data_IF_360161278287
#
_entry.id   IF_360161278287
#
_cell.length_a   1.000
_cell.length_b   1.000
_cell.length_c   1.000
_cell.angle_alpha   90.00
_cell.angle_beta   90.00
_cell.angle_gamma   90.00
#
_symmetry.space_group_name_H-M   'P 1'
#
loop_
_entity.id
_entity.type
_entity.pdbx_description
1 polymer ?
#
# COMPACT_ATOMS: atom_id res chain seq x y z
N UNK A 1 -33.12 -44.24 -45.72
CA UNK A 1 -32.75 -43.20 -44.53
C UNK A 1 -31.54 -42.16 -44.17
N UNK A 2 -32.01 -41.23 -44.71
CA UNK A 2 -31.66 -39.73 -44.96
C UNK A 2 -30.49 -39.34 -43.84
N UNK A 3 -29.90 -39.08 -44.16
CA UNK A 3 -28.50 -38.48 -44.30
C UNK A 3 -28.14 -36.96 -43.72
N UNK A 4 -27.83 -36.67 -42.44
CA UNK A 4 -28.06 -35.56 -41.56
C UNK A 4 -26.95 -34.69 -42.39
N UNK A 5 -27.45 -33.10 -42.73
CA UNK A 5 -26.32 -32.27 -42.78
C UNK A 5 -25.30 -32.18 -42.36
N UNK A 6 -23.94 -32.32 -43.30
CA UNK A 6 -23.07 -31.71 -42.88
C UNK A 6 -23.37 -29.84 -42.98
N UNK A 7 -23.15 -29.47 -41.66
CA UNK A 7 -22.73 -27.92 -41.55
C UNK A 7 -21.25 -27.54 -42.66
N UNK A 8 -20.91 -26.79 -42.74
CA UNK A 8 -19.92 -26.32 -43.62
C UNK A 8 -18.87 -25.38 -42.52
N UNK A 9 -17.74 -25.23 -42.62
CA UNK A 9 -17.01 -24.06 -41.63
C UNK A 9 -17.11 -23.00 -42.05
N UNK A 10 -17.67 -22.13 -41.13
CA UNK A 10 -17.89 -20.65 -41.42
C UNK A 10 -16.50 -20.00 -41.16
N UNK A 11 -16.34 -18.62 -41.70
CA UNK A 11 -14.57 -18.40 -41.78
C UNK A 11 -14.31 -17.69 -40.30
N UNK A 12 -13.25 -17.58 -39.88
CA UNK A 12 -12.47 -17.36 -38.39
C UNK A 12 -12.76 -16.00 -38.59
N UNK A 13 -13.79 -15.69 -37.37
CA UNK A 13 -14.02 -13.64 -37.48
C UNK A 13 -12.80 -13.33 -36.20
N UNK A 14 -12.34 -11.62 -36.12
CA UNK A 14 -11.25 -11.91 -35.29
C UNK A 14 -11.60 -12.02 -33.71
N UNK A 15 -13.19 -12.40 -33.34
CA UNK A 15 -13.59 -12.35 -32.26
C UNK A 15 -12.90 -14.03 -31.64
N UNK A 16 -12.48 -14.89 -32.36
CA UNK A 16 -11.68 -16.28 -31.99
C UNK A 16 -10.37 -15.88 -30.91
N UNK A 17 -9.56 -14.56 -31.17
CA UNK A 17 -8.77 -14.41 -30.22
C UNK A 17 -9.06 -13.72 -28.91
N UNK A 18 -9.58 -13.19 -28.41
CA UNK A 18 -10.59 -12.57 -27.30
C UNK A 18 -10.96 -14.00 -27.06
N UNK A 19 -11.91 -14.81 -27.19
CA UNK A 19 -12.49 -15.66 -26.77
C UNK A 19 -11.55 -16.70 -26.12
N UNK A 20 -10.17 -17.36 -26.92
CA UNK A 20 -8.93 -17.99 -26.27
C UNK A 20 -8.68 -17.23 -25.09
N UNK A 21 -8.72 -15.67 -24.51
CA UNK A 21 -7.75 -15.24 -23.81
C UNK A 21 -8.92 -15.21 -22.57
N UNK A 22 -9.44 -15.58 -22.71
CA UNK A 22 -11.13 -15.49 -22.01
C UNK A 22 -11.22 -16.82 -21.57
N UNK A 23 -10.53 -17.90 -21.87
CA UNK A 23 -11.19 -19.52 -21.79
C UNK A 23 -9.91 -19.88 -20.34
N UNK A 24 -10.26 -20.63 -19.44
CA UNK A 24 -9.36 -21.03 -18.37
C UNK A 24 -8.52 -22.17 -18.79
N UNK A 25 -7.51 -22.25 -18.25
CA UNK A 25 -6.92 -23.38 -18.48
C UNK A 25 -6.75 -24.80 -17.76
N UNK A 26 -7.66 -24.84 -17.29
CA UNK A 26 -7.95 -25.87 -16.06
C UNK A 26 -9.36 -26.66 -16.91
N UNK A 27 -10.22 -25.39 -17.70
CA UNK A 27 -11.93 -26.48 -17.58
C UNK A 27 -11.63 -26.06 -19.29
N UNK A 28 -10.81 -25.08 -20.00
CA UNK A 28 -10.48 -24.87 -20.97
C UNK A 28 -11.94 -24.17 -21.33
N UNK A 29 -12.41 -23.70 -21.15
CA UNK A 29 -14.06 -22.62 -21.28
C UNK A 29 -14.05 -21.28 -20.69
N UNK A 30 -14.77 -20.59 -20.77
CA UNK A 30 -15.18 -19.27 -20.61
C UNK A 30 -14.82 -18.74 -18.60
N UNK A 31 -13.88 -18.21 -18.43
CA UNK A 31 -13.94 -17.85 -17.41
C UNK A 31 -15.14 -17.64 -15.93
N UNK A 32 -15.96 -18.48 -14.89
CA UNK A 32 -16.26 -18.26 -14.50
C UNK A 32 -15.81 -17.48 -13.23
N UNK A 33 -16.11 -16.34 -12.67
CA UNK A 33 -15.73 -16.06 -11.36
C UNK A 33 -14.13 -16.07 -11.33
N UNK A 34 -13.45 -15.42 -12.22
CA UNK A 34 -11.97 -15.71 -12.60
C UNK A 34 -10.90 -15.00 -10.97
N UNK A 35 -9.84 -16.24 -10.60
CA UNK A 35 -8.87 -15.38 -9.49
C UNK A 35 -7.72 -15.50 -9.90
N UNK A 36 -6.80 -14.68 -9.43
CA UNK A 36 -5.53 -14.61 -10.02
C UNK A 36 -4.60 -14.81 -8.91
N UNK A 37 -3.57 -15.98 -9.46
CA UNK A 37 -2.62 -16.49 -8.92
C UNK A 37 -1.68 -15.82 -8.67
N UNK A 38 -1.29 -15.08 -7.13
CA UNK A 38 0.38 -14.57 -6.91
C UNK A 38 1.16 -15.12 -6.69
N UNK A 39 2.65 -15.10 -7.43
CA UNK A 39 2.85 -13.57 -8.15
C UNK A 39 2.89 -13.54 -9.14
N UNK A 40 2.40 -14.76 -10.09
CA UNK A 40 2.49 -15.31 -11.08
C UNK A 40 1.63 -14.64 -12.15
N UNK A 41 0.32 -13.99 -11.76
CA UNK A 41 -1.17 -12.90 -11.89
C UNK A 41 -2.13 -13.86 -13.15
N UNK A 42 -1.79 -15.49 -13.32
CA UNK A 42 -2.78 -16.09 -14.41
C UNK A 42 -3.66 -16.36 -13.61
N UNK A 43 -5.07 -16.41 -14.06
CA UNK A 43 -6.47 -16.85 -14.11
C UNK A 43 -6.86 -17.56 -14.34
N UNK A 44 -7.69 -17.82 -13.17
CA UNK A 44 -8.65 -19.36 -13.24
C UNK A 44 -10.10 -19.06 -13.13
N UNK A 45 -10.66 -19.90 -13.48
CA UNK A 45 -12.04 -20.40 -12.29
C UNK A 45 -12.10 -20.39 -11.00
N UNK A 46 -12.77 -19.84 -10.14
CA UNK A 46 -12.52 -19.89 -8.81
C UNK A 46 -12.60 -21.13 -8.41
N UNK A 47 -13.41 -21.64 -9.09
CA UNK A 47 -14.15 -23.50 -8.53
C UNK A 47 -12.67 -24.23 -9.01
N UNK A 48 -12.48 -24.23 -10.36
CA UNK A 48 -11.93 -24.87 -10.75
C UNK A 48 -10.05 -24.87 -9.90
N UNK A 49 -9.61 -23.84 -9.77
CA UNK A 49 -8.22 -23.16 -9.19
C UNK A 49 -8.52 -23.66 -7.27
N UNK A 50 -9.58 -23.67 -6.58
CA UNK A 50 -9.83 -24.02 -5.55
C UNK A 50 -9.65 -26.15 -5.26
N UNK A 51 -10.53 -26.16 -6.03
CA UNK A 51 -10.02 -28.16 -6.16
C UNK A 51 -8.65 -28.05 -7.06
N UNK A 52 -7.71 -27.57 -7.62
CA UNK A 52 -6.26 -28.02 -7.75
C UNK A 52 -5.64 -27.73 -6.35
N UNK A 53 -5.82 -26.67 -5.88
CA UNK A 53 -5.31 -25.94 -4.65
C UNK A 53 -5.38 -26.85 -3.25
N UNK A 54 -6.33 -28.12 -3.51
CA UNK A 54 -6.28 -29.35 -2.54
C UNK A 54 -5.23 -30.02 -3.04
N UNK A 55 -4.72 -30.44 -4.27
CA UNK A 55 -3.61 -31.27 -4.36
C UNK A 55 -2.20 -30.93 -4.64
N UNK A 56 -2.28 -29.53 -5.82
CA UNK A 56 -1.07 -29.11 -5.38
C UNK A 56 -1.15 -26.90 -4.92
N UNK A 57 0.37 -26.57 -4.58
CA UNK A 57 0.43 -25.57 -4.15
C UNK A 57 1.13 -24.82 -5.24
N UNK A 58 1.06 -24.80 -6.95
CA UNK A 58 1.58 -24.28 -7.29
C UNK A 58 0.41 -23.99 -8.81
N UNK A 59 1.23 -22.99 -9.53
CA UNK A 59 0.26 -22.44 -10.49
C UNK A 59 0.23 -23.70 -11.67
N UNK A 60 -1.21 -23.89 -12.01
CA UNK A 60 -0.92 -25.02 -13.12
C UNK A 60 -0.27 -24.71 -14.84
N UNK A 61 -0.36 -23.19 -14.51
CA UNK A 61 0.16 -22.35 -16.29
C UNK A 61 1.42 -21.91 -15.95
N UNK A 62 2.24 -22.20 -14.95
CA UNK A 62 3.61 -21.71 -14.68
C UNK A 62 4.26 -22.53 -14.05
N UNK A 63 3.69 -23.30 -12.97
CA UNK A 63 4.37 -24.32 -11.87
C UNK A 63 4.94 -23.47 -10.83
N UNK A 64 4.71 -22.17 -10.62
CA UNK A 64 5.32 -21.29 -9.60
C UNK A 64 4.61 -21.18 -8.60
N UNK A 65 5.18 -21.42 -7.21
CA UNK A 65 4.46 -21.68 -6.08
C UNK A 65 3.85 -20.33 -5.98
N UNK A 66 2.51 -20.55 -5.76
CA UNK A 66 1.36 -19.71 -5.33
C UNK A 66 1.44 -19.53 -3.88
N UNK A 67 1.55 -18.02 -3.33
CA UNK A 67 1.69 -17.26 -2.20
C UNK A 67 -0.06 -16.75 -1.80
N UNK A 68 -0.70 -15.97 -2.79
CA UNK A 68 -2.22 -15.30 -2.33
C UNK A 68 -3.08 -15.67 -3.71
N UNK A 69 -4.09 -16.33 -3.05
CA UNK A 69 -5.40 -16.03 -4.65
C UNK A 69 -6.43 -14.73 -4.50
N UNK A 70 -6.26 -13.92 -5.13
CA UNK A 70 -7.79 -13.30 -5.47
C UNK A 70 -8.41 -12.66 -6.21
N UNK A 71 -9.69 -12.28 -6.13
CA UNK A 71 -10.44 -12.49 -7.39
C UNK A 71 -9.92 -11.22 -8.14
N UNK A 72 -10.05 -11.25 -9.41
CA UNK A 72 -9.58 -10.17 -10.42
C UNK A 72 -11.32 -10.08 -10.73
N UNK A 73 -11.43 -8.30 -10.73
CA UNK A 73 -12.93 -7.50 -10.45
C UNK A 73 -12.77 -7.68 -11.87
N UNK A 74 -11.66 -6.80 -12.39
CA UNK A 74 -11.93 -6.28 -14.23
C UNK A 74 -12.25 -7.67 -14.94
N UNK A 75 -11.22 -8.99 -14.96
CA UNK A 75 -11.46 -9.85 -15.45
C UNK A 75 -13.08 -10.54 -15.25
N UNK A 76 -13.39 -10.27 -14.26
CA UNK A 76 -15.06 -10.50 -13.86
C UNK A 76 -15.99 -9.57 -15.24
N UNK A 77 -15.98 -8.32 -14.90
CA UNK A 77 -16.47 -7.59 -15.82
C UNK A 77 -16.52 -7.50 -17.27
N UNK A 78 -15.14 -8.07 -17.70
CA UNK A 78 -15.07 -8.12 -18.74
C UNK A 78 -15.40 -9.37 -19.43
N UNK A 79 -15.74 -10.85 -18.76
CA UNK A 79 -16.08 -11.93 -18.95
C UNK A 79 -17.86 -11.13 -18.91
N UNK A 80 -18.42 -10.81 -17.93
CA UNK A 80 -19.61 -10.63 -17.93
C UNK A 80 -19.97 -9.63 -19.30
N UNK A 81 -19.26 -8.52 -19.82
CA UNK A 81 -19.81 -8.10 -21.07
C UNK A 81 -19.12 -8.88 -22.36
N UNK A 82 -18.41 -9.90 -22.42
CA UNK A 82 -18.28 -10.65 -23.03
C UNK A 82 -19.70 -11.82 -23.43
N UNK A 83 -19.67 -12.60 -22.13
CA UNK A 83 -21.24 -13.59 -22.15
C UNK A 83 -22.49 -12.67 -22.75
N UNK A 84 -22.84 -11.13 -22.16
CA UNK A 84 -23.91 -10.38 -23.13
C UNK A 84 -23.78 -10.30 -24.46
N UNK A 85 -22.19 -9.98 -24.80
CA UNK A 85 -22.15 -10.07 -26.71
C UNK A 85 -22.50 -11.48 -27.20
N UNK A 86 -21.76 -12.45 -26.27
CA UNK A 86 -21.31 -14.32 -26.90
C UNK A 86 -22.16 -15.00 -26.04
N UNK A 87 -23.74 -14.99 -26.28
CA UNK A 87 -24.55 -16.18 -25.25
C UNK A 87 -24.29 -17.56 -25.51
N UNK A 88 -23.60 -17.90 -26.73
CA UNK A 88 -23.32 -19.06 -26.74
C UNK A 88 -22.18 -19.61 -25.95
N UNK A 89 -21.66 -18.55 -25.96
CA UNK A 89 -19.96 -19.07 -24.79
C UNK A 89 -20.90 -19.45 -23.51
N UNK A 90 -21.37 -19.31 -22.83
CA UNK A 90 -22.53 -19.56 -21.38
C UNK A 90 -22.14 -20.53 -21.37
N UNK A 91 -21.48 -20.95 -20.08
CA UNK A 91 -21.79 -22.24 -19.62
C UNK A 91 -23.32 -22.66 -19.23
N UNK A 92 -23.64 -23.91 -19.03
CA UNK A 92 -25.00 -24.64 -18.56
C UNK A 92 -25.32 -23.71 -17.21
N UNK A 93 -26.36 -23.67 -16.31
CA UNK A 93 -26.24 -23.36 -15.06
C UNK A 93 -25.95 -24.77 -14.12
N UNK A 94 -26.23 -25.61 -14.39
CA UNK A 94 -25.98 -26.42 -13.55
C UNK A 94 -24.53 -26.72 -12.91
N UNK A 95 -23.30 -26.06 -14.18
CA UNK A 95 -21.83 -26.47 -14.23
C UNK A 95 -21.48 -25.33 -13.42
N UNK A 96 -22.61 -24.04 -13.28
CA UNK A 96 -22.03 -22.96 -12.90
C UNK A 96 -22.14 -23.20 -11.23
N UNK A 97 -23.30 -24.01 -10.87
CA UNK A 97 -23.47 -24.18 -9.70
C UNK A 97 -22.70 -25.25 -9.11
N UNK A 98 -21.96 -26.51 -9.62
CA UNK A 98 -20.77 -27.01 -9.38
C UNK A 98 -19.73 -26.19 -9.17
N UNK A 99 -19.38 -25.69 -9.99
CA UNK A 99 -18.34 -24.39 -9.85
C UNK A 99 -18.04 -23.74 -8.48
N UNK A 100 -19.35 -23.11 -8.83
CA UNK A 100 -19.92 -22.42 -7.44
C UNK A 100 -19.54 -23.46 -5.87
N UNK A 101 -20.32 -24.36 -6.35
CA UNK A 101 -20.31 -25.53 -4.66
C UNK A 101 -18.63 -25.50 -4.58
N UNK A 102 -17.88 -25.93 -5.48
CA UNK A 102 -16.21 -25.91 -5.19
C UNK A 102 -15.43 -25.02 -4.97
N UNK A 103 -15.98 -23.51 -5.09
CA UNK A 103 -14.84 -21.76 -4.59
C UNK A 103 -14.93 -22.06 -2.74
N UNK A 104 -13.83 -22.39 -2.71
CA UNK A 104 -13.37 -21.88 -1.10
C UNK A 104 -12.75 -20.91 -1.28
N UNK A 105 -12.52 -20.03 -2.11
CA UNK A 105 -11.52 -18.96 -1.96
C UNK A 105 -12.58 -17.49 -2.04
N UNK A 106 -13.74 -17.69 -2.00
CA UNK A 106 -14.82 -16.88 -1.27
C UNK A 106 -14.79 -15.11 -1.85
N UNK A 107 -14.95 -13.95 -1.56
CA UNK A 107 -14.72 -12.68 -2.03
C UNK A 107 -13.57 -12.07 -1.15
N UNK A 108 -12.80 -12.77 -0.40
CA UNK A 108 -11.82 -12.40 0.12
C UNK A 108 -10.69 -13.08 -0.29
N UNK A 109 -9.29 -12.19 -0.21
CA UNK A 109 -7.76 -12.82 -0.50
C UNK A 109 -7.90 -13.38 0.49
N UNK A 110 -7.01 -14.83 0.14
CA UNK A 110 -6.52 -16.00 0.79
C UNK A 110 -5.43 -16.43 0.74
N UNK A 111 -4.12 -16.11 1.75
CA UNK A 111 -3.04 -16.46 1.73
C UNK A 111 -2.61 -17.64 1.93
N UNK A 112 -1.96 -18.60 1.57
CA UNK A 112 -1.72 -19.89 1.59
C UNK A 112 -0.25 -20.43 2.54
N UNK A 113 -0.05 -18.67 3.33
CA UNK A 113 1.54 -19.34 4.10
C UNK A 113 1.28 -18.97 5.57
N UNK A 114 1.04 -19.56 6.10
CA UNK A 114 1.67 -19.74 7.52
C UNK A 114 2.97 -21.41 7.50
N UNK A 115 3.77 -20.91 7.34
CA UNK A 115 4.68 -21.68 7.82
C UNK A 115 5.21 -22.22 9.13
N UNK A 116 4.75 -23.38 9.61
CA UNK A 116 5.15 -24.11 11.05
C UNK A 116 6.35 -24.16 11.28
N UNK A 117 6.53 -23.38 12.22
CA UNK A 117 8.09 -22.91 12.81
C UNK A 117 8.72 -24.28 13.47
N UNK A 118 9.75 -24.60 12.92
CA UNK A 118 10.19 -25.75 13.22
C UNK A 118 10.75 -25.31 14.54
N UNK A 119 11.10 -26.12 15.58
CA UNK A 119 11.24 -25.93 16.75
C UNK A 119 12.66 -26.27 16.83
N UNK A 120 13.34 -24.95 16.98
CA UNK A 120 15.06 -25.16 17.38
C UNK A 120 15.11 -24.34 18.61
N UNK A 121 14.87 -24.76 19.39
CA UNK A 121 15.28 -23.73 20.70
C UNK A 121 16.89 -23.78 20.75
N UNK A 122 17.22 -22.16 21.29
CA UNK A 122 18.05 -21.49 21.36
C UNK A 122 17.44 -19.93 22.47
N UNK A 123 18.01 -20.00 23.71
CA UNK A 123 17.57 -19.13 24.80
C UNK A 123 18.79 -18.19 24.74
N UNK A 124 18.21 -17.02 24.42
CA UNK A 124 18.33 -15.48 25.28
C UNK A 124 17.70 -14.40 24.94
N UNK A 125 17.10 -14.31 26.06
CA UNK A 125 16.46 -12.86 26.63
C UNK A 125 16.20 -11.85 25.84
N UNK A 126 15.07 -11.18 26.21
CA UNK A 126 14.50 -9.80 26.69
C UNK A 126 13.97 -8.87 25.77
N UNK A 127 13.02 -8.70 26.35
CA UNK A 127 12.27 -7.08 26.45
C UNK A 127 10.80 -6.71 25.49
N UNK A 128 9.58 -6.85 26.20
CA UNK A 128 7.88 -6.80 25.93
C UNK A 128 8.47 -5.61 24.60
N UNK A 129 7.99 -5.82 23.30
CA UNK A 129 7.33 -4.79 22.88
C UNK A 129 6.03 -5.11 21.79
N UNK A 130 5.17 -4.67 22.45
CA UNK A 130 3.38 -4.49 22.31
C UNK A 130 3.73 -3.80 20.54
N UNK A 131 3.72 -4.07 19.57
CA UNK A 131 3.35 -3.58 18.24
C UNK A 131 2.17 -4.48 17.67
N UNK A 132 1.30 -3.64 17.62
CA UNK A 132 -0.53 -3.95 16.96
C UNK A 132 -0.20 -3.47 15.47
N UNK A 133 -0.15 -4.17 14.62
CA UNK A 133 0.05 -4.31 13.27
C UNK A 133 -1.29 -2.69 13.00
N UNK A 134 -0.79 -2.06 12.26
CA UNK A 134 -1.45 -0.89 11.20
C UNK A 134 -0.41 -1.01 9.90
N UNK A 135 -1.14 -1.98 9.29
CA UNK A 135 -0.66 -2.28 7.42
C UNK A 135 -1.18 -1.27 6.68
N UNK A 136 -0.67 0.23 6.65
CA UNK A 136 -0.90 1.06 5.72
C UNK A 136 0.33 1.46 4.73
N UNK A 137 -0.55 0.36 3.46
CA UNK A 137 0.24 0.53 2.72
C UNK A 137 0.49 1.93 1.38
N UNK A 138 1.66 3.09 2.29
CA UNK A 138 1.69 4.28 0.87
C UNK A 138 2.34 3.61 0.06
N UNK A 139 1.67 3.16 -0.98
CA UNK A 139 1.76 2.95 -2.43
C UNK A 139 2.30 4.86 -2.73
N UNK A 140 3.63 4.94 -2.96
CA UNK A 140 4.02 5.82 -4.07
C UNK A 140 3.72 5.90 -5.33
N UNK A 141 2.14 7.22 -5.78
CA UNK A 141 2.06 7.02 -7.43
C UNK A 141 2.69 8.16 -7.72
N UNK A 142 3.52 8.00 -8.57
CA UNK A 142 4.00 9.13 -9.92
C UNK A 142 2.51 9.02 -10.84
N UNK A 143 1.93 9.84 -10.64
CA UNK A 143 0.42 10.40 -11.22
C UNK A 143 0.80 10.22 -12.90
N UNK A 144 -0.11 9.46 -13.25
CA UNK A 144 -1.26 10.02 -14.68
C UNK A 144 -2.36 9.98 -14.28
N UNK A 145 -3.60 10.91 -14.47
CA UNK A 145 -5.10 11.13 -14.40
C UNK A 145 -6.09 10.53 -15.54
N UNK A 146 -6.83 10.34 -14.75
CA UNK A 146 -8.00 10.28 -14.92
C UNK A 146 -9.43 9.41 -14.85
N UNK A 147 -10.36 9.41 -14.02
CA UNK A 147 -11.72 9.21 -14.22
C UNK A 147 -12.65 9.49 -12.90
N UNK A 148 -13.71 10.06 -13.10
CA UNK A 148 -14.98 10.92 -12.06
C UNK A 148 -15.30 9.61 -11.57
N UNK A 149 -15.86 9.95 -10.27
CA UNK A 149 -17.11 9.22 -9.55
C UNK A 149 -18.06 9.96 -9.33
N UNK A 150 -19.77 9.60 -9.36
CA UNK A 150 -20.70 9.91 -8.27
C UNK A 150 -21.34 9.53 -6.86
N UNK A 151 -21.72 10.20 -6.39
CA UNK A 151 -22.17 9.67 -5.76
C UNK A 151 -22.64 9.39 -4.44
N UNK A 152 -22.86 9.65 -3.11
CA UNK A 152 -22.38 9.26 -1.84
C UNK A 152 -24.03 8.80 -1.09
N UNK A 153 -23.80 7.76 -0.87
CA UNK A 153 -25.30 7.37 -0.48
C UNK A 153 -25.01 5.82 0.44
N UNK A 154 -25.41 5.83 1.61
CA UNK A 154 -25.34 4.48 2.28
C UNK A 154 -24.80 3.76 2.46
N UNK A 155 -24.64 3.63 3.60
CA UNK A 155 -24.49 2.12 4.80
C UNK A 155 -24.33 2.66 6.55
N UNK A 156 -25.42 3.10 7.06
CA UNK A 156 -25.97 2.59 8.43
C UNK A 156 -26.83 1.36 8.63
N UNK A 157 -26.32 0.84 9.67
CA UNK A 157 -26.42 -0.29 9.87
C UNK A 157 -26.46 -1.89 9.23
N UNK A 158 -26.06 -2.67 10.07
CA UNK A 158 -26.22 -3.64 11.08
C UNK A 158 -25.17 -4.59 11.59
N UNK A 159 -25.03 -4.44 13.20
CA UNK A 159 -24.29 -5.73 14.01
C UNK A 159 -24.93 -5.74 15.30
N UNK A 160 -25.82 -6.45 16.13
CA UNK A 160 -25.64 -6.25 17.19
C UNK A 160 -26.59 -7.86 17.51
N UNK A 161 -26.08 -8.48 18.69
CA UNK A 161 -26.23 -9.55 18.93
C UNK A 161 -26.25 -10.84 18.43
N UNK A 162 -25.08 -12.03 19.14
CA UNK A 162 -25.57 -12.36 20.16
C UNK A 162 -24.35 -13.01 20.63
N UNK A 163 -23.34 -13.34 21.53
CA UNK A 163 -23.97 -13.79 23.05
C UNK A 163 -23.65 -13.77 24.22
N UNK A 164 -24.53 -13.53 24.93
CA UNK A 164 -24.00 -12.79 26.60
C UNK A 164 -24.04 -14.51 27.67
N UNK A 165 -23.07 -14.88 27.85
CA UNK A 165 -23.08 -15.89 29.14
C UNK A 165 -21.22 -16.01 29.42
N UNK A 166 -21.22 -15.08 30.77
CA UNK A 166 -19.62 -15.56 31.65
C UNK A 166 -19.28 -14.68 32.42
N UNK A 167 -19.96 -14.06 33.35
CA UNK A 167 -19.80 -12.82 34.33
C UNK A 167 -18.86 -13.47 35.09
N UNK A 168 -17.71 -12.65 35.28
CA UNK A 168 -17.11 -12.91 36.48
C UNK A 168 -15.62 -11.88 36.39
N UNK A 169 -15.06 -11.15 37.30
CA UNK A 169 -14.28 -10.74 37.60
C UNK A 169 -13.94 -9.57 36.68
N UNK A 170 -14.05 -7.95 37.03
CA UNK A 170 -13.37 -7.14 36.78
C UNK A 170 -14.40 -5.78 37.41
N UNK A 171 -14.30 -5.85 38.73
CA UNK A 171 -14.85 -4.77 39.34
C UNK A 171 -13.96 -3.57 39.74
N UNK A 172 -12.77 -3.43 39.60
CA UNK A 172 -11.40 -2.71 39.72
C UNK A 172 -10.77 -2.09 38.67
N UNK A 173 -11.61 -1.89 37.45
CA UNK A 173 -11.08 -0.92 36.05
C UNK A 173 -12.15 -0.27 35.65
N UNK A 174 -12.80 0.52 36.69
CA UNK A 174 -13.96 1.60 35.64
C UNK A 174 -13.64 2.89 37.02
N UNK A 175 -12.63 3.03 37.69
CA UNK A 175 -12.50 4.58 38.66
C UNK A 175 -10.36 4.98 37.56
N UNK A 176 -10.17 4.59 36.74
CA UNK A 176 -9.06 4.84 36.42
C UNK A 176 -8.76 5.61 34.89
N UNK A 177 -10.17 5.57 34.40
CA UNK A 177 -10.24 6.31 32.82
C UNK A 177 -10.94 7.45 33.24
N UNK A 178 -10.46 7.95 34.21
CA UNK A 178 -11.52 9.76 34.04
C UNK A 178 -9.95 10.39 34.58
N UNK A 179 -9.10 10.04 34.68
CA UNK A 179 -7.49 10.78 35.25
C UNK A 179 -6.79 11.15 34.42
N UNK A 180 -6.83 10.11 32.60
CA UNK A 180 -5.97 10.40 31.42
C UNK A 180 -6.26 11.47 30.84
N UNK A 181 -7.83 11.90 31.39
CA UNK A 181 -8.31 13.21 30.46
C UNK A 181 -7.67 14.60 31.03
N UNK A 182 -7.06 14.74 32.12
CA UNK A 182 -7.05 16.19 32.47
C UNK A 182 -5.72 16.56 33.03
N UNK A 183 -4.30 16.26 32.21
CA UNK A 183 -3.21 16.64 32.93
C UNK A 183 -1.94 16.71 31.11
N UNK A 184 -2.92 17.48 30.34
CA UNK A 184 -2.21 18.31 29.17
C UNK A 184 -2.82 19.62 29.14
N UNK A 185 -2.79 20.18 30.66
CA UNK A 185 -3.39 21.67 30.11
C UNK A 185 -1.85 22.48 30.41
N UNK A 186 -1.59 22.31 29.77
CA UNK A 186 0.01 23.70 29.55
C UNK A 186 -0.87 23.81 27.82
N UNK A 187 -1.20 25.43 28.11
CA UNK A 187 -1.86 26.12 26.73
C UNK A 187 -0.75 26.59 25.76
N UNK A 188 -1.29 25.94 24.76
CA UNK A 188 -1.09 26.75 23.58
C UNK A 188 -2.64 27.06 23.01
N UNK A 189 -2.48 27.94 22.11
CA UNK A 189 -4.37 28.39 21.56
C UNK A 189 -4.17 27.55 20.28
N UNK A 190 -5.25 26.89 20.42
CA UNK A 190 -6.07 26.16 19.26
C UNK A 190 -5.39 26.54 17.88
N UNK A 191 -4.80 26.24 17.06
CA UNK A 191 -4.03 26.93 16.05
C UNK A 191 -5.25 27.60 15.28
N UNK A 192 -5.39 28.29 14.43
CA UNK A 192 -6.18 29.47 13.97
C UNK A 192 -6.84 28.77 12.96
N UNK A 193 -8.09 28.65 12.78
CA UNK A 193 -8.61 27.46 11.21
C UNK A 193 -8.60 27.92 10.32
N UNK A 194 -7.48 27.98 9.44
CA UNK A 194 -7.75 28.32 8.11
C UNK A 194 -8.42 27.13 7.28
N UNK A 195 -10.28 28.31 7.15
CA UNK A 195 -11.09 27.27 6.31
C UNK A 195 -11.29 26.95 4.73
N UNK A 196 -9.94 26.96 4.40
CA UNK A 196 -9.64 26.70 3.12
C UNK A 196 -8.99 25.02 2.70
N UNK A 197 -9.49 24.60 0.90
CA UNK A 197 -8.93 23.24 0.85
C UNK A 197 -7.46 23.52 0.63
N UNK A 198 -7.20 22.06 1.09
CA UNK A 198 -5.82 21.57 1.18
C UNK A 198 -4.97 21.89 -0.72
N UNK A 199 -4.17 23.10 -1.03
CA UNK A 199 -3.40 23.24 -1.96
C UNK A 199 -2.78 22.24 -2.24
N UNK A 200 -2.44 20.96 -2.34
CA UNK A 200 -1.66 20.32 -2.34
C UNK A 200 -3.47 18.68 -3.28
N UNK A 201 -3.71 18.53 -2.58
CA UNK A 201 -4.74 17.46 -2.95
C UNK A 201 -6.02 17.79 -2.64
N UNK A 202 -5.85 19.15 -3.20
CA UNK A 202 -7.75 19.85 -2.92
C UNK A 202 -8.98 19.79 -1.99
N UNK A 203 -8.84 18.50 -1.39
CA UNK A 203 -9.25 17.99 -0.18
C UNK A 203 -10.09 19.30 0.80
N UNK A 204 -11.20 19.10 0.64
CA UNK A 204 -11.78 20.58 1.42
C UNK A 204 -12.65 19.99 2.99
N UNK A 205 -12.63 19.12 3.46
CA UNK A 205 -13.05 18.48 4.60
C UNK A 205 -12.15 18.19 5.83
N UNK A 206 -11.10 18.76 5.14
CA UNK A 206 -9.74 18.07 6.56
C UNK A 206 -8.70 19.17 7.09
N UNK A 207 -8.80 19.74 8.47
CA UNK A 207 -7.85 20.56 8.92
C UNK A 207 -6.74 20.94 8.05
N UNK A 208 -6.85 21.94 7.34
CA UNK A 208 -5.80 22.66 6.99
C UNK A 208 -4.64 23.73 7.65
N UNK A 209 -3.47 23.55 7.53
CA UNK A 209 -2.60 24.78 8.32
C UNK A 209 -1.28 24.75 7.23
N UNK A 210 -0.73 26.02 7.65
CA UNK A 210 0.35 26.37 6.90
C UNK A 210 1.52 25.58 7.68
N UNK A 211 2.46 24.97 6.92
CA UNK A 211 3.83 24.27 6.90
C UNK A 211 4.42 25.20 8.16
N UNK A 212 4.86 26.55 7.78
CA UNK A 212 5.42 27.17 8.54
C UNK A 212 5.35 27.24 10.21
N UNK A 213 4.07 27.24 10.27
CA UNK A 213 2.79 27.33 11.25
C UNK A 213 2.77 25.76 11.96
N UNK A 214 3.11 24.90 11.39
CA UNK A 214 3.38 23.30 12.01
C UNK A 214 4.28 23.36 13.21
N UNK A 215 3.82 22.41 14.28
CA UNK A 215 4.55 22.26 14.98
C UNK A 215 4.55 20.65 15.86
N UNK A 216 4.89 19.75 15.05
CA UNK A 216 4.77 18.39 15.94
C UNK A 216 5.41 18.32 16.86
N UNK A 217 4.96 17.54 17.82
CA UNK A 217 4.85 16.37 18.47
C UNK A 217 5.95 15.52 18.90
N UNK A 218 6.12 14.83 17.75
CA UNK A 218 7.02 13.83 17.43
C UNK A 218 7.55 13.70 16.06
N UNK A 219 8.23 13.01 15.50
CA UNK A 219 8.80 12.76 14.08
C UNK A 219 7.90 11.62 13.59
N UNK A 220 7.25 12.22 12.22
CA UNK A 220 6.17 10.78 11.81
C UNK A 220 7.19 9.60 11.81
N UNK A 221 5.89 8.72 11.67
CA UNK A 221 6.57 7.14 12.08
C UNK A 221 7.56 6.58 10.74
N UNK A 222 6.51 7.08 9.76
CA UNK A 222 8.20 6.86 7.90
C UNK A 222 8.75 8.19 7.53
N UNK A 223 9.11 8.64 8.40
CA UNK A 223 9.83 10.03 7.96
C UNK A 223 11.25 9.72 7.09
N UNK A 224 11.47 8.60 7.73
CA UNK A 224 12.59 8.12 6.76
C UNK A 224 12.22 6.80 5.77
N UNK A 225 13.32 6.28 4.89
CA UNK A 225 12.64 5.51 3.74
C UNK A 225 13.02 3.68 4.77
N UNK A 226 13.65 3.87 5.70
CA UNK A 226 14.30 2.58 6.66
C UNK A 226 14.29 3.00 7.76
N UNK A 227 14.49 1.72 8.87
CA UNK A 227 14.77 1.92 10.45
C UNK A 227 15.96 2.50 10.13
N UNK A 228 16.89 2.00 9.70
CA UNK A 228 18.72 2.16 9.82
C UNK A 228 18.42 3.94 9.50
N UNK A 229 18.53 4.24 7.93
CA UNK A 229 18.66 5.85 8.19
C UNK A 229 17.56 6.57 9.15
N UNK A 230 16.31 6.10 9.48
CA UNK A 230 15.95 6.52 10.48
C UNK A 230 16.75 6.94 12.02
N UNK A 231 17.35 5.91 12.14
CA UNK A 231 17.84 5.63 13.61
C UNK A 231 19.24 6.55 13.29
N UNK A 232 19.82 7.33 11.85
CA UNK A 232 20.73 8.20 11.58
C UNK A 232 20.18 9.66 11.53
N UNK A 233 19.03 9.26 11.24
CA UNK A 233 18.36 10.79 11.67
C UNK A 233 18.37 11.10 12.43
N UNK A 234 17.79 10.24 13.77
CA UNK A 234 17.49 10.47 15.40
C UNK A 234 19.06 10.88 15.72
N UNK A 235 19.87 9.74 15.67
CA UNK A 235 21.25 10.45 16.38
C UNK A 235 21.96 12.05 15.74
N UNK A 236 21.84 11.95 14.86
CA UNK A 236 21.64 13.66 14.45
C UNK A 236 21.09 14.70 15.18
N UNK A 237 19.76 14.28 15.14
CA UNK A 237 18.92 15.32 16.24
C UNK A 237 18.98 15.33 17.69
N UNK A 238 19.50 14.25 18.41
CA UNK A 238 19.73 14.21 19.57
C UNK A 238 21.23 14.38 19.86
N UNK A 239 22.13 14.59 18.81
CA UNK A 239 23.59 15.33 19.02
C UNK A 239 23.37 16.97 18.84
N UNK A 240 22.33 17.21 18.23
CA UNK A 240 21.91 18.68 18.07
C UNK A 240 20.88 19.22 18.68
N UNK A 241 20.58 18.01 19.77
CA UNK A 241 19.20 18.82 20.81
C UNK A 241 18.27 19.08 20.28
N UNK A 242 17.82 18.56 18.86
CA UNK A 242 16.71 19.06 18.54
C UNK A 242 15.53 18.12 18.78
N UNK A 243 14.06 18.53 19.29
CA UNK A 243 13.11 18.19 18.96
C UNK A 243 12.44 17.88 17.25
N UNK A 244 11.18 17.55 17.05
CA UNK A 244 9.99 17.17 15.76
C UNK A 244 10.26 18.64 15.79
N UNK A 245 9.86 19.51 16.33
CA UNK A 245 9.25 20.97 16.52
C UNK A 245 10.65 21.68 15.57
N UNK A 246 11.55 22.08 16.59
CA UNK A 246 12.38 22.39 16.23
C UNK A 246 13.05 22.29 14.30
N UNK A 247 13.48 20.64 14.49
CA UNK A 247 14.22 19.92 13.13
C UNK A 247 12.87 20.88 12.17
N UNK A 248 12.02 20.28 12.17
CA UNK A 248 11.08 21.28 11.07
C UNK A 248 11.10 22.46 10.62
N UNK A 249 11.77 23.28 11.81
CA UNK A 249 11.51 24.93 11.65
C UNK A 249 12.57 25.34 10.29
N UNK A 250 14.01 24.12 10.93
CA UNK A 250 14.81 24.75 10.47
C UNK A 250 14.80 24.05 8.93
N UNK A 251 13.99 23.16 8.47
CA UNK A 251 13.80 22.49 7.30
C UNK A 251 12.72 23.54 6.63
N UNK A 252 11.89 24.35 7.36
CA UNK A 252 11.28 25.43 6.47
C UNK A 252 11.73 26.75 6.92
N UNK A 253 13.10 26.88 6.76
CA UNK A 253 14.15 27.68 7.04
C UNK A 253 15.02 27.94 5.99
N UNK A 254 15.43 26.42 5.70
CA UNK A 254 16.11 25.72 4.26
C UNK A 254 15.05 25.93 3.11
N UNK A 255 13.97 25.84 3.10
CA UNK A 255 13.04 25.66 1.80
C UNK A 255 12.67 26.93 1.72
N UNK A 256 12.57 28.46 2.84
CA UNK A 256 12.23 29.69 2.60
C UNK A 256 13.53 30.25 1.59
N UNK A 257 14.79 29.64 2.42
CA UNK A 257 16.30 29.96 1.29
C UNK A 257 16.30 29.84 0.05
N UNK A 258 15.50 28.52 -0.52
CA UNK A 258 15.38 27.94 -1.57
C UNK A 258 16.54 26.73 -1.81
N UNK A 259 17.16 26.69 -0.51
CA UNK A 259 18.05 25.55 -1.00
C UNK A 259 17.24 24.37 -0.57
N UNK A 260 16.01 24.18 0.11
CA UNK A 260 15.50 22.55 -0.62
C UNK A 260 14.06 22.93 -1.34
N UNK A 261 13.33 21.93 -2.14
CA UNK A 261 12.40 22.30 -3.10
C UNK A 261 10.92 21.32 -2.43
N UNK A 262 9.95 21.92 -2.46
CA UNK A 262 9.21 20.62 -1.83
C UNK A 262 7.93 20.82 -3.23
N UNK A 263 7.40 19.62 -3.81
CA UNK A 263 6.75 19.84 -4.91
C UNK A 263 5.38 19.35 -4.77
N UNK A 264 4.48 20.08 -5.20
CA UNK A 264 2.54 19.46 -4.81
C UNK A 264 2.16 18.13 -5.60
N UNK A 265 2.27 17.40 -5.24
CA UNK A 265 1.35 15.84 -5.94
C UNK A 265 0.70 15.93 -6.90
N UNK A 266 -0.51 17.02 -7.11
CA UNK A 266 -1.50 17.50 -8.06
C UNK A 266 -1.17 18.49 -9.27
N UNK A 267 0.09 19.54 -9.03
CA UNK A 267 0.34 20.30 -9.80
C UNK A 267 1.98 20.37 -10.18
N UNK A 268 2.50 19.66 -9.61
CA UNK A 268 4.33 19.35 -9.45
C UNK A 268 4.55 20.92 -9.31
N UNK A 269 3.93 21.78 -9.14
CA UNK A 269 4.20 23.23 -8.54
C UNK A 269 5.13 23.05 -7.30
N UNK A 270 6.22 24.10 -7.49
CA UNK A 270 6.88 24.26 -5.69
C UNK A 270 5.98 24.81 -4.69
N UNK A 271 5.74 23.91 -3.67
CA UNK A 271 4.94 24.29 -2.45
C UNK A 271 5.66 25.47 -1.75
N UNK A 272 5.30 26.64 -1.56
CA UNK A 272 5.24 27.08 -0.58
C UNK A 272 5.69 27.18 0.88
N UNK A 273 5.88 27.62 1.78
CA UNK A 273 5.78 27.14 3.38
C UNK A 273 4.71 27.89 3.82
N UNK A 274 4.31 28.96 2.94
CA UNK A 274 2.81 29.84 3.00
C UNK A 274 1.51 28.87 3.00
N UNK A 275 1.71 28.29 2.32
CA UNK A 275 0.57 27.47 1.89
C UNK A 275 -0.04 26.68 2.99
N UNK A 276 -1.60 26.16 3.08
CA UNK A 276 -2.03 25.64 3.61
C UNK A 276 -2.14 24.24 3.21
N UNK A 277 -1.77 23.39 4.28
CA UNK A 277 -1.66 21.72 3.83
C UNK A 277 -2.91 21.21 4.85
N UNK A 278 -3.26 20.10 4.61
CA UNK A 278 -4.18 19.13 5.41
C UNK A 278 -2.81 18.01 5.74
N UNK A 279 -3.58 17.28 6.94
CA UNK A 279 -2.63 16.35 7.95
C UNK A 279 -1.28 15.48 6.92
N UNK A 280 -2.67 15.17 6.13
CA UNK A 280 -1.47 13.70 5.02
C UNK A 280 -0.16 14.63 4.21
N UNK A 281 -0.81 15.70 3.43
CA UNK A 281 0.13 16.39 2.68
C UNK A 281 0.75 17.20 3.48
N UNK A 282 0.80 17.55 5.04
CA UNK A 282 2.03 17.58 5.63
C UNK A 282 3.00 16.71 6.31
N UNK A 283 2.34 15.83 6.50
CA UNK A 283 3.03 14.69 6.67
C UNK A 283 3.96 14.28 5.40
N UNK A 284 3.69 13.86 4.47
CA UNK A 284 4.18 13.86 3.13
C UNK A 284 5.47 14.84 3.24
N UNK A 285 5.16 15.89 2.54
CA UNK A 285 5.75 17.56 3.09
C UNK A 285 6.81 17.08 3.76
N UNK A 286 6.97 17.03 5.33
CA UNK A 286 7.95 16.16 6.31
C UNK A 286 8.93 15.81 6.03
N UNK A 287 8.50 14.32 5.22
CA UNK A 287 9.24 13.51 4.82
C UNK A 287 10.31 13.48 3.72
N UNK A 288 9.43 14.14 3.20
CA UNK A 288 10.52 15.10 1.90
C UNK A 288 11.37 15.91 2.29
N UNK A 289 11.12 16.98 3.61
CA UNK A 289 12.16 17.63 3.58
C UNK A 289 13.07 17.17 4.58
N UNK A 290 12.84 16.16 5.21
CA UNK A 290 13.48 15.23 6.21
C UNK A 290 14.71 14.56 5.68
N UNK A 291 13.90 14.06 4.44
CA UNK A 291 15.03 13.62 3.37
C UNK A 291 16.10 14.10 2.75
N UNK A 292 15.88 15.67 2.80
CA UNK A 292 16.76 16.67 2.03
C UNK A 292 17.36 17.01 3.02
N UNK A 293 17.20 16.92 4.28
CA UNK A 293 17.90 17.47 5.76
C UNK A 293 19.07 16.02 5.68
N UNK A 294 18.81 14.79 5.93
CA UNK A 294 18.88 13.76 5.53
C UNK A 294 20.55 13.89 4.13
N UNK A 295 20.12 13.98 3.51
CA UNK A 295 20.72 13.90 2.11
C UNK A 295 22.25 15.32 2.05
N UNK A 296 21.22 16.29 2.97
CA UNK A 296 22.89 17.53 2.63
C UNK A 296 23.58 17.25 3.90
N UNK A 297 23.52 16.15 4.70
CA UNK A 297 24.72 15.77 5.73
C UNK A 297 25.36 15.00 4.72
N UNK A 298 27.10 15.24 5.39
CA UNK A 298 27.54 14.12 5.06
C UNK A 298 28.12 12.87 5.94
N UNK A 299 28.53 11.51 5.50
CA UNK A 299 28.21 10.26 6.03
C UNK A 299 28.76 10.60 7.16
N UNK A 300 29.72 10.98 7.57
CA UNK A 300 30.70 10.97 8.58
C UNK A 300 30.13 12.28 9.83
N UNK A 301 29.34 12.93 9.41
CA UNK A 301 28.01 13.92 10.26
C UNK A 301 26.97 12.51 11.05
N UNK A 302 26.74 11.79 10.58
CA UNK A 302 25.76 10.92 11.25
C UNK A 302 26.58 9.63 11.76
N UNK A 303 27.25 9.12 11.50
CA UNK A 303 28.13 8.16 11.99
C UNK A 303 28.90 7.15 11.51
N UNK A 304 29.71 6.61 12.12
CA UNK A 304 30.41 5.60 11.48
C UNK A 304 29.77 4.63 10.10
N UNK A 305 28.81 4.41 10.80
CA UNK A 305 28.35 3.16 10.35
C UNK A 305 27.83 3.63 8.61
N UNK A 306 27.50 4.80 8.89
CA UNK A 306 26.96 5.36 7.39
C UNK A 306 28.17 5.85 6.61
N UNK A 307 29.47 5.58 6.79
CA UNK A 307 30.41 5.63 5.96
C UNK A 307 30.45 4.20 5.03
N UNK A 308 31.17 5.28 3.14
CA UNK A 308 31.83 3.83 2.62
C UNK A 308 30.79 2.96 2.45
N UNK A 309 29.46 3.28 2.53
CA UNK A 309 28.44 2.94 1.16
C UNK A 309 28.17 3.10 0.07
N UNK A 310 27.87 1.80 -0.91
CA UNK A 310 27.43 2.42 -1.92
C UNK A 310 25.81 2.73 -2.20
N UNK A 311 25.52 3.58 -3.15
CA UNK A 311 24.53 3.84 -3.42
C UNK A 311 23.57 2.91 -3.86
N UNK A 312 22.39 2.63 -3.70
CA UNK A 312 21.25 1.36 -3.89
C UNK A 312 21.02 2.18 -5.27
N UNK A 313 21.00 1.03 -6.24
CA UNK A 313 20.52 1.46 -7.57
C UNK A 313 18.99 1.82 -7.88
N UNK A 314 18.08 1.62 -6.77
CA UNK A 314 17.08 1.67 -6.96
C UNK A 314 17.00 3.13 -5.41
N UNK A 315 17.61 3.58 -5.58
CA UNK A 315 17.35 4.30 -4.54
C UNK A 315 16.63 4.89 -3.00
N UNK A 316 16.30 5.74 -3.12
CA UNK A 316 15.06 6.27 -2.55
C UNK A 316 13.76 5.56 -2.85
N UNK A 317 13.61 4.80 -3.70
CA UNK A 317 12.49 3.99 -4.40
C UNK A 317 12.47 2.36 -4.02
N UNK A 318 13.91 2.11 -3.55
CA UNK A 318 14.24 1.03 -3.47
C UNK A 318 13.22 -0.43 -2.22
N UNK A 319 12.13 -1.03 -2.80
CA UNK A 319 11.10 -2.05 -1.90
C UNK A 319 12.40 -2.82 -0.93
N UNK A 320 13.44 -3.46 -1.82
CA UNK A 320 14.13 -4.24 -0.66
C UNK A 320 14.43 -3.59 0.67
N UNK A 321 14.81 -2.14 0.54
CA UNK A 321 15.59 -1.57 1.85
C UNK A 321 14.48 -1.85 2.85
N UNK A 322 13.06 -2.07 2.78
CA UNK A 322 11.92 -2.29 3.76
C UNK A 322 11.71 -3.44 4.31
N UNK A 323 12.24 -4.44 3.90
CA UNK A 323 11.87 -6.05 3.67
C UNK A 323 13.44 -6.98 4.69
N UNK A 324 14.38 -6.02 4.38
CA UNK A 324 16.17 -6.83 4.49
C UNK A 324 16.88 -5.26 5.00
N UNK A 325 16.58 -5.37 6.27
CA UNK A 325 17.78 -4.75 7.55
C UNK A 325 19.17 -4.61 6.97
N UNK A 326 19.63 -5.87 6.81
CA UNK A 326 20.94 -5.96 5.96
C UNK A 326 20.95 -5.73 4.89
N UNK A 327 20.30 -5.41 3.78
CA UNK A 327 19.96 -5.00 2.67
C UNK A 327 19.89 -3.22 2.99
N UNK A 328 19.39 -2.52 3.97
CA UNK A 328 19.69 -0.99 4.63
C UNK A 328 20.68 -0.66 5.03
N UNK A 329 21.28 -1.98 5.62
CA UNK A 329 22.87 -1.46 6.26
C UNK A 329 23.66 -1.48 5.34
N UNK A 330 23.83 -1.73 4.34
CA UNK A 330 25.38 -2.36 3.35
C UNK A 330 24.65 -1.37 2.16
N UNK A 331 23.52 -0.56 1.76
CA UNK A 331 23.49 -0.12 0.76
C UNK A 331 23.36 1.68 1.06
N UNK A 332 23.37 2.79 0.62
CA UNK A 332 22.91 3.90 0.72
C UNK A 332 21.66 4.10 0.03
N UNK A 333 20.87 4.73 0.98
CA UNK A 333 19.46 4.39 0.12
C UNK A 333 18.64 6.56 0.03
N UNK A 334 19.19 7.52 0.90
CA UNK A 334 19.28 8.16 0.86
C UNK A 334 20.51 8.90 -0.47
N UNK A 335 19.55 8.98 -1.67
CA UNK A 335 20.28 8.74 -3.16
C UNK A 335 19.38 8.62 -3.96
N UNK A 336 19.74 9.19 -5.07
CA UNK A 336 18.62 9.85 -6.66
C UNK A 336 18.57 7.72 -6.96
N UNK A 337 17.31 7.62 -7.64
CA UNK A 337 17.47 6.13 -8.44
C UNK A 337 18.30 6.10 -9.49
N UNK A 338 19.19 5.41 -9.78
CA UNK A 338 20.03 5.34 -10.87
C UNK A 338 19.42 4.49 -11.84
N UNK A 339 18.72 3.40 -11.83
CA UNK A 339 18.00 2.36 -12.79
C UNK A 339 16.69 2.66 -12.65
N UNK A 340 16.22 1.87 -13.69
CA UNK A 340 14.62 2.33 -13.73
C UNK A 340 13.53 2.76 -14.33
N UNK A 341 12.21 2.72 -13.79
CA UNK A 341 11.06 3.61 -13.81
C UNK A 341 11.38 5.07 -13.05
N UNK A 342 11.84 4.81 -11.86
CA UNK A 342 12.43 6.04 -10.39
C UNK A 342 13.38 6.64 -11.33
N UNK A 343 14.27 6.34 -11.87
CA UNK A 343 15.36 6.49 -12.59
C UNK A 343 14.67 7.78 -13.61
N UNK A 344 14.01 7.17 -14.67
CA UNK A 344 13.51 8.36 -15.35
C UNK A 344 12.69 8.93 -15.50
N UNK A 345 11.92 8.72 -13.74
CA UNK A 345 11.47 9.99 -13.49
C UNK A 345 12.10 11.16 -12.66
N UNK A 346 13.32 10.43 -11.75
CA UNK A 346 14.05 11.89 -11.60
C UNK A 346 14.83 12.37 -12.27
N UNK A 347 15.01 11.74 -13.42
CA UNK A 347 15.64 12.67 -14.15
C UNK A 347 14.85 13.63 -14.85
N UNK A 348 13.60 13.33 -15.15
CA UNK A 348 12.73 14.60 -15.13
C UNK A 348 11.88 15.53 -14.12
N UNK A 349 12.38 15.24 -13.37
CA UNK A 349 12.27 16.57 -11.96
C UNK A 349 13.29 17.81 -12.18
N UNK A 350 14.72 17.55 -12.84
CA UNK A 350 15.69 18.58 -12.96
C UNK A 350 15.67 18.80 -14.05
N UNK A 351 15.22 18.84 -15.04
CA UNK A 351 15.05 19.57 -16.57
C UNK A 351 13.50 20.20 -16.30
#
# INVERSE_FOLDING_TARGET
>A
PLQKPQQQPQPPSESSSLESQLCCVICQETMHRPVAAQPCLHSFCAGCFSQWMAHSKECPQCRKPVREVSRNHLLCNIVDDFLKTHPHNRRDDAEIARLDQADQIGNRTVSLGKRAREDDGDQSDSFSDDDSDVEEVLSFPFGDGSGHLPGAAAARALFRSVVASGRRAHAHARANANAHANTHAQAQAPPQRSAGPCADCGNGDAFTQPLRSYRPSSLPPHVMPNDFERKGLDEVLQRRGWGAAAFLQECVQRLTSGEYRICADSSGAPLDAGVPLCRACLSKAFCSLAFQFRASLAPSDVGPDWRGRDDCWYGIACTTQRRSAEHARRRNHVCKPTRGAAAAAAARSVA
#
